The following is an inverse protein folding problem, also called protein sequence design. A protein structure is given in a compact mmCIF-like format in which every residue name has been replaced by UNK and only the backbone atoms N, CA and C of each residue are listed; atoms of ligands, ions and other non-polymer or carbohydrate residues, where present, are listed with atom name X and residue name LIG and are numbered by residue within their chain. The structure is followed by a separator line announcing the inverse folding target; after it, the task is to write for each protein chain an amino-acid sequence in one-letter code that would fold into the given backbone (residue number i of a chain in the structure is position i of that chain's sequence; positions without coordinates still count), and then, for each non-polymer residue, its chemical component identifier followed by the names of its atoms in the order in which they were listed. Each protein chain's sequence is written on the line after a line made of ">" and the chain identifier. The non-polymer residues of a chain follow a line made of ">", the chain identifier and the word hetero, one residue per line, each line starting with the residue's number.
data_IF_716330671756
#
_entry.id   IF_716330671756
#
_cell.length_a   1.000
_cell.length_b   1.000
_cell.length_c   1.000
_cell.angle_alpha   90.00
_cell.angle_beta   90.00
_cell.angle_gamma   90.00
#
_symmetry.space_group_name_H-M   'P 1'
#
loop_
_entity.id
_entity.type
_entity.pdbx_description
1 polymer ?
#
# COMPACT_ATOMS: atom_id res chain seq x y z
N UNK A 1 -24.23 -2.73 21.71
CA UNK A 1 -23.12 -3.50 22.47
C UNK A 1 -22.46 -4.25 21.53
N UNK A 2 -20.76 -4.47 21.79
CA UNK A 2 -20.28 -4.85 21.02
C UNK A 2 -20.44 -6.70 21.39
N UNK A 3 -20.30 -7.34 20.50
CA UNK A 3 -20.08 -8.82 20.84
C UNK A 3 -18.72 -9.43 20.74
N UNK A 4 -18.29 -10.34 21.98
CA UNK A 4 -16.98 -11.20 21.44
C UNK A 4 -16.79 -11.60 20.33
N UNK A 5 -17.72 -12.38 19.91
CA UNK A 5 -18.29 -13.16 18.63
C UNK A 5 -18.03 -12.25 17.64
N UNK A 6 -18.49 -11.23 17.51
CA UNK A 6 -18.45 -10.13 16.46
C UNK A 6 -17.22 -9.81 16.29
N UNK A 7 -16.61 -8.88 17.63
CA UNK A 7 -15.04 -9.29 17.08
C UNK A 7 -14.20 -10.32 16.80
N UNK A 8 -14.63 -11.09 17.26
CA UNK A 8 -13.92 -12.15 16.91
C UNK A 8 -13.87 -12.89 15.48
N UNK A 9 -15.13 -12.95 14.78
CA UNK A 9 -14.82 -13.10 13.21
C UNK A 9 -14.94 -11.93 12.62
N UNK A 10 -14.85 -10.57 13.22
CA UNK A 10 -14.27 -9.35 12.17
C UNK A 10 -12.75 -9.86 12.12
N UNK A 11 -11.58 -9.95 13.64
CA UNK A 11 -10.30 -10.17 13.25
C UNK A 11 -10.18 -11.60 12.63
N UNK A 12 -10.70 -12.52 12.70
CA UNK A 12 -10.41 -13.87 11.98
C UNK A 12 -10.66 -13.60 10.12
N UNK A 13 -11.73 -12.50 9.61
CA UNK A 13 -11.75 -12.49 8.41
C UNK A 13 -10.31 -11.20 8.12
N UNK A 14 -10.22 -10.07 9.03
CA UNK A 14 -8.73 -9.62 8.46
C UNK A 14 -7.43 -10.46 8.75
N UNK A 15 -7.25 -11.40 9.71
CA UNK A 15 -6.15 -12.16 10.10
C UNK A 15 -5.12 -13.28 9.02
N UNK A 16 -5.96 -13.27 7.71
CA UNK A 16 -5.64 -14.22 7.56
C UNK A 16 -4.47 -13.10 5.98
N UNK A 17 -3.63 -14.17 5.65
CA UNK A 17 -2.40 -13.54 4.95
C UNK A 17 -3.21 -12.78 3.32
N UNK A 18 -4.29 -13.66 2.30
CA UNK A 18 -4.53 -13.51 1.17
C UNK A 18 -5.72 -12.28 1.29
N UNK A 19 -6.63 -12.05 2.35
CA UNK A 19 -7.64 -11.36 2.49
C UNK A 19 -6.57 -10.37 3.43
N UNK A 20 -5.94 -9.96 3.83
CA UNK A 20 -5.05 -8.87 4.38
C UNK A 20 -4.42 -8.08 3.18
N UNK A 21 -4.26 -9.09 2.27
CA UNK A 21 -3.30 -8.29 1.17
C UNK A 21 -4.25 -7.66 0.40
N UNK A 22 -5.76 -8.08 0.10
CA UNK A 22 -6.34 -8.00 -1.04
C UNK A 22 -7.31 -6.42 0.07
N UNK A 23 -7.16 -6.21 0.90
CA UNK A 23 -7.84 -4.95 2.14
C UNK A 23 -7.32 -4.00 1.82
N UNK A 24 -5.36 -4.40 2.43
CA UNK A 24 -4.91 -3.71 2.23
C UNK A 24 -4.97 -2.64 0.56
N UNK A 25 -4.57 -3.75 -0.44
CA UNK A 25 -4.64 -2.63 -1.42
C UNK A 25 -5.89 -1.95 -1.66
N UNK A 26 -7.24 -2.03 -1.44
CA UNK A 26 -8.13 -1.14 -1.32
C UNK A 26 -8.29 -0.01 -0.61
N UNK A 27 -7.31 0.24 0.47
CA UNK A 27 -6.83 1.24 1.09
C UNK A 27 -6.68 2.42 0.47
N UNK A 28 -6.41 2.49 -0.85
CA UNK A 28 -6.38 3.93 -1.27
C UNK A 28 -7.86 4.43 -2.05
N UNK A 29 -8.85 3.33 -1.46
CA UNK A 29 -10.57 3.69 -1.66
C UNK A 29 -10.52 3.49 -3.48
N UNK A 30 -9.57 2.76 -3.96
CA UNK A 30 -10.45 2.53 -5.80
C UNK A 30 -10.82 0.88 -5.08
N UNK A 31 -11.84 0.79 -5.62
CA UNK A 31 -12.48 -0.33 -6.32
C UNK A 31 -11.58 -1.08 -7.30
N UNK A 32 -11.43 -2.60 -7.11
CA UNK A 32 -10.83 -3.61 -7.57
C UNK A 32 -11.32 -4.87 -8.01
N UNK A 33 -11.07 -5.20 -9.34
CA UNK A 33 -11.96 -6.21 -9.96
C UNK A 33 -10.77 -7.87 -8.92
N UNK A 34 -11.56 -8.63 -9.25
CA UNK A 34 -11.35 -9.87 -8.46
C UNK A 34 -10.10 -10.71 -9.01
N UNK A 35 -9.83 -10.31 -10.28
CA UNK A 35 -8.98 -11.20 -10.79
C UNK A 35 -7.58 -9.77 -10.64
N UNK A 36 -7.80 -8.57 -10.20
CA UNK A 36 -6.61 -7.94 -9.71
C UNK A 36 -6.10 -8.09 -8.49
N UNK A 37 -7.12 -8.29 -7.33
CA UNK A 37 -7.26 -8.71 -5.90
C UNK A 37 -6.60 -9.94 -5.59
N UNK A 38 -6.63 -11.18 -6.71
CA UNK A 38 -6.09 -12.52 -7.14
C UNK A 38 -4.80 -11.93 -6.79
N UNK A 39 -4.22 -11.18 -8.36
CA UNK A 39 -3.09 -10.84 -8.71
C UNK A 39 -2.29 -10.45 -7.72
N UNK A 40 -2.33 -9.30 -7.29
CA UNK A 40 -2.13 -8.82 -5.26
C UNK A 40 -1.86 -10.24 -4.16
N UNK A 41 -2.32 -10.29 -4.06
CA UNK A 41 -2.78 -11.90 -2.88
C UNK A 41 -1.60 -12.82 -3.31
N UNK A 42 -1.53 -13.06 -4.81
CA UNK A 42 -0.66 -14.27 -5.21
C UNK A 42 -1.32 -15.82 -5.54
N UNK A 43 -2.67 -15.38 -5.56
CA UNK A 43 -3.68 -17.03 -5.41
C UNK A 43 -4.46 -16.78 -6.58
N UNK A 44 -4.83 -18.38 -6.77
CA UNK A 44 -5.56 -18.13 -7.74
C UNK A 44 -6.94 -17.79 -7.92
N UNK A 45 -7.69 -17.20 -9.04
CA UNK A 45 -8.83 -16.48 -8.95
C UNK A 45 -9.91 -17.33 -8.38
N UNK A 46 -10.32 -18.44 -8.49
CA UNK A 46 -11.32 -19.51 -7.76
C UNK A 46 -10.86 -19.01 -6.01
N UNK A 47 -10.03 -19.46 -5.59
CA UNK A 47 -9.70 -19.08 -4.37
C UNK A 47 -9.94 -17.67 -3.86
N UNK A 48 -9.86 -16.38 -4.97
CA UNK A 48 -9.63 -15.35 -4.08
C UNK A 48 -11.49 -14.72 -4.36
N UNK A 49 -12.25 -15.33 -5.07
CA UNK A 49 -13.68 -15.41 -4.89
C UNK A 49 -14.55 -15.61 -4.20
N UNK A 50 -13.72 -16.70 -3.29
CA UNK A 50 -14.07 -17.05 -2.27
C UNK A 50 -13.66 -16.46 -0.44
N UNK A 51 -12.44 -15.70 -1.09
CA UNK A 51 -12.05 -14.84 0.26
C UNK A 51 -13.10 -13.58 0.03
N UNK A 52 -13.37 -13.23 -1.36
CA UNK A 52 -14.04 -11.87 -1.33
C UNK A 52 -15.40 -11.76 -0.75
N UNK A 53 -15.84 -12.90 -1.35
CA UNK A 53 -17.65 -13.25 -0.55
C UNK A 53 -17.34 -13.46 0.50
N UNK A 54 -16.26 -13.74 1.56
CA UNK A 54 -16.41 -13.86 3.33
C UNK A 54 -15.73 -12.56 3.57
N UNK A 55 -15.40 -11.97 3.04
CA UNK A 55 -15.28 -10.41 3.05
C UNK A 55 -16.30 -9.69 2.50
N UNK A 56 -16.95 -9.81 1.88
CA UNK A 56 -18.29 -9.16 1.86
C UNK A 56 -19.43 -9.34 2.51
N UNK A 57 -19.37 -10.96 2.93
CA UNK A 57 -20.95 -11.03 3.95
C UNK A 57 -20.46 -10.88 5.50
N UNK A 58 -18.78 -10.71 6.01
CA UNK A 58 -18.82 -9.92 7.17
C UNK A 58 -18.47 -8.79 7.43
N UNK A 59 -19.49 -7.82 6.25
CA UNK A 59 -19.46 -6.08 6.05
C UNK A 59 -17.77 -5.76 5.76
N UNK A 60 -16.68 -6.20 5.85
CA UNK A 60 -15.27 -5.62 5.35
C UNK A 60 -15.23 -5.03 3.73
N UNK A 61 -16.22 -5.82 2.94
CA UNK A 61 -16.19 -5.14 1.30
C UNK A 61 -17.34 -4.68 1.07
N UNK A 62 -17.36 -3.72 0.41
CA UNK A 62 -18.85 -3.47 -0.70
C UNK A 62 -18.42 -4.16 -1.69
N UNK A 63 -19.44 -4.39 -2.99
CA UNK A 63 -19.56 -4.90 -4.12
C UNK A 63 -20.09 -4.07 -4.73
N UNK A 64 -19.96 -3.57 -5.84
CA UNK A 64 -20.29 -2.80 -6.81
C UNK A 64 -20.40 -3.35 -8.32
N UNK A 65 -21.46 -3.24 -8.94
CA UNK A 65 -21.78 -4.28 -10.35
C UNK A 65 -21.37 -2.92 -11.51
N UNK A 66 -20.73 -3.07 -12.22
CA UNK A 66 -20.70 -2.30 -13.19
C UNK A 66 -20.28 -3.11 -14.50
N UNK A 67 -21.40 -3.17 -15.35
CA UNK A 67 -21.91 -4.07 -16.19
C UNK A 67 -21.68 -5.56 -16.09
N UNK A 68 -20.44 -6.13 -16.80
CA UNK A 68 -20.20 -7.84 -16.14
C UNK A 68 -19.12 -7.95 -15.27
N UNK A 69 -18.29 -7.03 -14.77
CA UNK A 69 -17.77 -6.82 -13.76
C UNK A 69 -17.80 -6.61 -12.34
N UNK A 70 -17.70 -7.19 -11.30
CA UNK A 70 -17.66 -6.70 -9.78
C UNK A 70 -16.37 -6.23 -9.91
N UNK A 71 -16.79 -5.04 -8.76
CA UNK A 71 -15.94 -4.34 -8.21
C UNK A 71 -16.15 -3.86 -6.94
N UNK A 72 -14.76 -4.33 -5.56
CA UNK A 72 -14.79 -4.07 -4.45
C UNK A 72 -14.04 -3.52 -3.31
N UNK A 73 -14.61 -3.06 -3.08
CA UNK A 73 -13.51 -1.90 -2.19
C UNK A 73 -14.23 -1.98 -0.87
N UNK A 74 -13.69 -1.14 -0.20
CA UNK A 74 -13.82 -1.29 1.59
C UNK A 74 -14.84 -0.77 1.88
N UNK A 75 -15.87 -1.73 2.99
CA UNK A 75 -17.17 -1.15 2.73
C UNK A 75 -17.50 0.23 3.68
N UNK A 76 -16.56 0.63 4.33
CA UNK A 76 -16.63 1.72 4.97
C UNK A 76 -15.26 2.50 5.57
N UNK A 77 -15.35 3.46 5.83
CA UNK A 77 -13.73 4.17 6.56
C UNK A 77 -13.71 3.65 7.73
N UNK A 78 -14.18 3.22 8.18
CA UNK A 78 -14.45 2.18 9.66
C UNK A 78 -13.56 1.07 9.64
N UNK A 79 -13.76 0.37 8.58
CA UNK A 79 -13.10 -1.01 7.90
C UNK A 79 -11.79 -0.43 7.80
N UNK A 80 -11.19 0.67 7.08
CA UNK A 80 -9.64 1.53 6.57
C UNK A 80 -8.93 1.78 8.22
N UNK A 81 -9.96 2.64 8.82
CA UNK A 81 -9.51 2.87 10.54
C UNK A 81 -9.02 1.97 10.71
N UNK A 82 -9.66 0.50 10.92
CA UNK A 82 -9.69 -0.79 11.56
C UNK A 82 -8.10 -1.33 11.22
N UNK A 83 -8.14 -1.17 9.70
CA UNK A 83 -6.99 -1.57 9.65
C UNK A 83 -5.74 -1.30 9.67
N UNK A 84 -5.94 0.81 9.66
CA UNK A 84 -4.59 1.15 10.17
C UNK A 84 -4.42 0.97 11.48
N UNK A 85 -5.18 0.69 12.43
CA UNK A 85 -5.14 0.53 14.10
C UNK A 85 -3.97 -0.88 13.89
N UNK A 86 -4.54 -1.66 13.07
CA UNK A 86 -4.07 -3.36 13.20
C UNK A 86 -2.13 -3.10 12.78
N UNK A 87 -2.11 -1.99 11.39
CA UNK A 87 -0.56 -2.16 11.21
C UNK A 87 -0.12 -1.39 11.93
N UNK A 88 -0.74 -0.35 12.64
CA UNK A 88 0.41 0.74 14.01
C UNK A 88 0.68 -0.18 14.76
N UNK A 89 -0.51 -1.02 15.28
CA UNK A 89 -0.06 -2.17 16.08
C UNK A 89 0.88 -3.40 15.94
N UNK A 90 0.90 -3.53 14.74
CA UNK A 90 1.96 -4.58 14.38
C UNK A 90 3.44 -3.40 14.31
N UNK A 91 3.43 -2.30 13.79
CA UNK A 91 4.58 -1.80 13.53
C UNK A 91 6.14 -1.82 14.63
N UNK A 92 6.92 -2.84 14.55
CA UNK A 92 7.68 -3.33 15.47
C UNK A 92 7.72 -4.41 15.87
N UNK A 93 6.67 -5.42 14.91
CA UNK A 93 6.89 -6.52 15.42
C UNK A 93 7.86 -7.81 13.86
N UNK A 94 7.55 -7.20 13.08
CA UNK A 94 8.59 -7.45 11.60
C UNK A 94 10.01 -7.82 12.32
N UNK A 95 10.52 -7.24 13.17
CA UNK A 95 11.73 -7.75 13.58
C UNK A 95 12.04 -8.76 14.62
N UNK A 96 10.85 -9.70 14.93
CA UNK A 96 11.08 -10.62 15.87
C UNK A 96 10.65 -11.86 15.32
N UNK A 97 10.62 -12.32 14.35
CA UNK A 97 10.25 -13.41 13.97
C UNK A 97 11.64 -14.30 13.10
N UNK A 98 12.43 -15.20 13.82
CA UNK A 98 13.13 -15.48 12.72
C UNK A 98 12.39 -16.90 12.06
N UNK A 99 12.81 -16.43 10.65
CA UNK A 99 12.52 -17.50 9.53
C UNK A 99 11.55 -17.71 8.75
N UNK A 100 10.65 -16.56 8.93
CA UNK A 100 9.65 -16.45 7.76
C UNK A 100 9.74 -15.49 6.81
N UNK A 101 10.50 -14.73 6.01
CA UNK A 101 10.85 -13.85 5.36
C UNK A 101 10.06 -14.16 3.95
N UNK A 102 9.00 -14.15 4.11
CA UNK A 102 7.90 -13.47 3.12
C UNK A 102 7.50 -12.17 3.05
N UNK A 103 8.27 -11.37 2.31
CA UNK A 103 7.64 -10.37 1.18
C UNK A 103 7.74 -8.89 2.21
N UNK A 104 8.06 -8.89 3.27
CA UNK A 104 8.85 -7.41 3.86
C UNK A 104 10.18 -6.73 3.00
N UNK A 105 10.28 -6.89 1.99
CA UNK A 105 10.81 -6.21 0.76
C UNK A 105 10.55 -4.55 1.26
N UNK A 106 12.10 -4.43 2.01
CA UNK A 106 12.39 -3.11 1.95
C UNK A 106 13.35 -2.83 0.64
N UNK A 107 11.95 -2.34 -0.66
CA UNK A 107 12.52 -2.35 -1.45
C UNK A 107 12.05 -0.61 -1.79
N UNK A 108 12.29 0.22 -3.15
CA UNK A 108 11.88 1.38 -3.56
C UNK A 108 10.58 1.72 -3.33
N UNK A 109 9.35 1.19 -3.28
CA UNK A 109 8.27 1.24 -3.21
C UNK A 109 7.78 1.15 -1.55
N UNK A 110 8.52 0.62 -0.81
CA UNK A 110 8.42 1.00 1.00
C UNK A 110 8.96 2.15 0.90
N UNK A 111 10.01 2.95 0.25
CA UNK A 111 10.47 4.26 0.47
C UNK A 111 9.37 4.72 -0.10
N UNK A 112 8.75 4.85 -1.08
CA UNK A 112 7.73 6.08 -1.86
C UNK A 112 6.67 6.12 -0.68
N UNK A 113 6.37 4.45 -0.54
CA UNK A 113 4.90 4.17 0.68
C UNK A 113 4.79 5.08 1.84
N UNK A 114 6.35 5.21 2.33
CA UNK A 114 6.57 6.18 3.73
C UNK A 114 6.83 7.80 3.58
N UNK A 115 7.28 7.97 2.14
CA UNK A 115 7.23 9.63 1.96
C UNK A 115 5.87 10.09 2.19
N UNK A 116 5.11 9.33 1.15
CA UNK A 116 4.10 10.02 0.56
C UNK A 116 2.85 8.88 0.19
N UNK A 117 1.57 9.13 0.27
CA UNK A 117 0.50 7.55 0.02
C UNK A 117 -0.82 8.48 0.41
N UNK A 118 -2.38 7.90 0.15
CA UNK A 118 -2.87 7.96 0.21
C UNK A 118 -3.24 7.17 1.32
N UNK A 119 -3.65 7.15 2.80
CA UNK A 119 -4.37 6.64 3.76
C UNK A 119 -5.77 6.04 3.37
N UNK A 120 -7.00 6.65 2.69
CA UNK A 120 -7.69 6.36 2.27
C UNK A 120 -8.19 7.25 0.98
N UNK A 121 -8.82 7.78 2.02
CA UNK A 121 -9.09 9.60 0.66
C UNK A 121 -8.40 10.68 1.26
N UNK A 122 -7.05 10.73 2.15
CA UNK A 122 -6.53 11.32 2.27
C UNK A 122 -5.38 11.26 2.86
N UNK A 123 -4.13 11.69 2.65
CA UNK A 123 -2.55 12.35 2.63
C UNK A 123 -2.72 11.37 3.84
N UNK A 124 -1.20 10.81 3.60
CA UNK A 124 -0.17 9.90 4.26
C UNK A 124 1.11 9.66 4.76
N UNK A 125 1.98 9.23 5.06
CA UNK A 125 3.30 9.15 4.99
C UNK A 125 3.90 10.25 5.19
N UNK A 126 5.35 10.80 5.56
CA UNK A 126 6.13 11.62 6.17
C UNK A 126 5.92 13.15 5.56
N UNK A 127 5.51 13.16 4.15
CA UNK A 127 4.55 14.54 3.87
C UNK A 127 3.26 14.83 4.60
N UNK A 128 2.60 14.12 4.92
CA UNK A 128 1.39 14.84 5.26
C UNK A 128 1.38 14.51 6.93
N UNK A 129 2.71 14.20 7.76
CA UNK A 129 2.73 14.08 9.07
C UNK A 129 3.30 15.65 8.99
N UNK A 130 4.05 15.84 8.20
CA UNK A 130 4.56 17.17 8.47
C UNK A 130 3.99 18.62 8.40
N UNK A 131 3.43 18.18 7.07
CA UNK A 131 1.65 19.28 6.79
C UNK A 131 1.27 19.42 8.29
N UNK A 132 0.96 18.15 8.47
CA UNK A 132 -0.26 18.62 10.06
C UNK A 132 0.41 19.07 11.38
N UNK A 133 2.00 18.42 11.38
CA UNK A 133 2.45 19.51 12.60
C UNK A 133 2.92 21.29 12.03
N UNK A 134 2.66 21.12 11.12
CA UNK A 134 2.89 23.17 10.65
C UNK A 134 1.79 23.33 10.65
N UNK A 135 0.85 23.02 10.24
CA UNK A 135 -0.28 23.35 10.74
C UNK A 135 -0.91 23.38 12.25
N UNK A 136 -0.51 22.70 13.10
CA UNK A 136 -0.25 22.40 14.63
C UNK A 136 0.53 23.65 14.84
N UNK A 137 1.85 23.61 14.57
CA UNK A 137 2.65 24.59 15.16
C UNK A 137 1.85 25.90 14.72
N UNK A 138 1.46 26.00 13.98
CA UNK A 138 0.70 27.66 13.74
C UNK A 138 -0.71 27.81 13.94
N UNK A 139 -0.97 27.12 14.75
CA UNK A 139 -2.58 27.48 15.40
C UNK A 139 -3.36 26.93 14.51
N UNK A 140 -3.32 26.40 13.00
CA UNK A 140 -4.36 26.78 12.07
C UNK A 140 -5.14 25.43 12.50
N UNK A 141 -4.80 24.08 13.30
CA UNK A 141 -5.30 22.95 13.37
C UNK A 141 -5.35 22.14 14.98
N UNK A 142 -5.92 22.20 15.52
CA UNK A 142 -6.24 21.70 16.37
C UNK A 142 -6.70 19.85 16.76
N UNK A 143 -5.70 19.02 16.79
CA UNK A 143 -5.79 18.23 17.51
C UNK A 143 -5.98 17.12 18.30
N UNK A 144 -6.90 16.46 19.00
CA UNK A 144 -6.91 15.94 20.53
C UNK A 144 -7.01 14.24 19.89
N UNK A 145 -6.78 13.11 20.87
CA UNK A 145 -6.65 11.84 20.44
C UNK A 145 -8.25 11.10 19.84
N UNK A 146 -9.28 11.61 19.90
CA UNK A 146 -10.43 11.49 19.28
C UNK A 146 -11.26 12.46 18.15
N UNK A 147 -10.80 13.46 18.20
CA UNK A 147 -11.03 14.57 17.34
C UNK A 147 -10.20 15.37 16.98
N UNK A 148 -10.77 16.58 16.04
CA UNK A 148 -9.97 17.43 15.54
C UNK A 148 -10.91 18.80 15.27
N UNK A 149 -10.05 20.26 15.58
CA UNK A 149 -10.44 21.51 14.97
C UNK A 149 -10.07 21.67 14.00
N UNK A 150 -10.34 22.62 12.87
CA UNK A 150 -9.97 23.46 11.96
C UNK A 150 -10.14 25.47 11.99
N UNK A 151 -9.40 26.01 12.81
CA UNK A 151 -9.61 26.95 13.56
C UNK A 151 -9.77 27.97 12.24
N UNK A 152 -10.15 29.08 12.42
CA UNK A 152 -10.40 29.97 11.50
C UNK A 152 -9.02 30.44 10.47
N UNK A 153 -7.75 30.51 11.36
CA UNK A 153 -6.63 31.11 10.36
C UNK A 153 -6.24 29.32 9.68
N UNK A 154 -6.58 28.03 10.04
CA UNK A 154 -7.21 27.15 9.44
C UNK A 154 -7.76 27.13 8.10
N UNK A 155 -8.60 27.42 8.29
CA UNK A 155 -9.97 27.79 7.48
C UNK A 155 -9.40 28.71 5.48
N UNK A 156 -8.93 29.77 6.34
CA UNK A 156 -8.53 30.79 5.41
C UNK A 156 -7.17 30.51 4.88
N UNK A 157 -6.28 29.82 5.44
CA UNK A 157 -5.33 29.20 5.23
C UNK A 157 -5.11 28.04 3.61
N UNK A 158 -6.50 27.20 3.97
CA UNK A 158 -6.80 26.43 3.44
C UNK A 158 -7.54 26.21 1.90
N UNK A 159 -8.45 27.82 2.44
CA UNK A 159 -9.14 28.24 1.41
C UNK A 159 -8.13 28.80 0.38
N UNK A 160 -7.42 29.45 0.78
CA UNK A 160 -5.72 29.95 0.10
C UNK A 160 -5.21 29.16 -0.39
N UNK A 161 -5.46 28.12 -0.43
CA UNK A 161 -4.33 26.53 -1.37
C UNK A 161 -5.11 26.23 -2.22
N UNK A 162 -6.96 26.74 -2.26
CA UNK A 162 -7.71 26.12 -3.04
C UNK A 162 -8.14 24.81 -2.56
N UNK A 163 -8.20 24.82 -1.52
CA UNK A 163 -9.20 23.75 -0.65
C UNK A 163 -10.68 24.14 -0.37
N UNK A 164 -11.75 23.18 -1.72
CA UNK A 164 -12.83 23.83 -0.91
C UNK A 164 -13.38 22.62 0.25
N UNK A 165 -13.64 23.63 1.20
CA UNK A 165 -14.02 23.62 2.31
C UNK A 165 -15.67 23.32 2.65
N UNK A 166 -16.67 23.96 1.82
CA UNK A 166 -17.95 24.29 1.91
C UNK A 166 -18.45 22.97 2.14
N UNK A 167 -17.93 22.09 0.85
CA UNK A 167 -17.85 20.70 0.24
C UNK A 167 -17.22 20.19 1.19
N UNK A 168 -16.10 20.23 2.21
CA UNK A 168 -15.82 19.53 3.17
C UNK A 168 -16.71 19.20 4.39
N UNK A 169 -17.63 20.47 4.66
CA UNK A 169 -18.45 20.75 5.83
C UNK A 169 -20.01 20.13 5.36
N UNK A 170 -20.16 19.68 4.42
CA UNK A 170 -20.99 19.20 3.63
C UNK A 170 -20.99 17.94 4.30
N UNK A 171 -19.77 17.03 3.35
CA UNK A 171 -19.53 16.13 3.71
C UNK A 171 -19.36 15.31 5.19
N UNK A 172 -18.91 16.43 6.27
CA UNK A 172 -18.34 16.29 7.32
C UNK A 172 -19.52 16.29 8.25
N UNK A 173 -20.68 16.66 7.85
CA UNK A 173 -22.13 16.79 9.18
C UNK A 173 -22.54 15.52 9.09
N UNK A 174 -23.49 15.27 10.50
CA UNK A 174 -23.91 14.24 11.04
C UNK A 174 -24.47 13.15 10.15
N UNK A 175 -25.36 13.88 8.56
CA UNK A 175 -25.91 13.56 8.06
C UNK A 175 -25.51 12.47 6.89
N UNK A 176 -23.73 12.52 6.90
CA UNK A 176 -22.48 11.79 6.07
C UNK A 176 -22.38 10.83 6.84
N UNK A 177 -22.11 10.91 8.13
CA UNK A 177 -21.44 9.99 9.40
C UNK A 177 -19.30 10.16 9.27
N UNK A 178 -19.25 11.16 8.35
CA UNK A 178 -17.74 11.21 8.08
C UNK A 178 -17.50 12.38 9.49
N UNK A 179 -16.31 12.03 9.99
CA UNK A 179 -15.96 13.42 11.03
C UNK A 179 -15.29 14.29 9.89
N UNK A 180 -15.78 15.82 10.80
CA UNK A 180 -15.01 17.15 9.81
C UNK A 180 -13.37 17.01 9.76
N UNK A 181 -13.16 17.04 10.96
CA UNK A 181 -11.40 17.07 11.26
C UNK A 181 -11.20 16.05 11.98
N UNK A 182 -9.77 15.30 11.94
CA UNK A 182 -9.54 14.25 12.95
C UNK A 182 -8.13 13.49 12.88
N UNK A 183 -7.00 13.24 13.62
CA UNK A 183 -6.14 12.78 13.42
C UNK A 183 -6.57 11.21 12.98
N UNK A 184 -5.45 11.20 11.84
CA UNK A 184 -5.16 9.43 11.50
C UNK A 184 -3.69 9.24 12.01
N UNK A 185 -3.62 8.32 12.37
CA UNK A 185 -2.55 7.67 12.95
C UNK A 185 -1.13 6.97 11.69
N UNK A 186 -0.08 7.40 11.26
CA UNK A 186 0.58 7.27 10.30
C UNK A 186 1.26 5.77 10.79
N UNK A 187 0.95 4.64 10.23
CA UNK A 187 1.83 3.36 10.36
C UNK A 187 3.43 3.74 10.65
N UNK A 188 3.92 4.37 9.34
CA UNK A 188 5.15 4.65 9.03
C UNK A 188 5.97 5.39 9.82
N UNK A 189 5.38 6.46 10.25
CA UNK A 189 5.62 7.32 11.43
C UNK A 189 5.33 7.30 12.62
N UNK A 190 4.51 6.53 13.25
CA UNK A 190 3.31 6.51 14.09
C UNK A 190 3.33 7.54 14.87
N UNK A 191 2.85 8.74 14.06
CA UNK A 191 2.56 10.58 14.14
C UNK A 191 1.11 10.49 13.75
N UNK A 192 0.19 11.46 14.20
CA UNK A 192 -1.06 11.60 13.30
C UNK A 192 -0.67 12.34 12.05
N UNK A 193 -1.06 12.41 11.32
CA UNK A 193 -1.94 12.98 10.10
C UNK A 193 -3.48 13.83 10.27
N UNK A 194 -3.35 14.52 9.38
CA UNK A 194 -4.80 15.21 9.13
C UNK A 194 -5.67 14.23 8.15
N UNK A 195 -6.84 14.15 8.65
CA UNK A 195 -7.96 13.31 7.85
C UNK A 195 -9.19 13.82 8.16
N UNK A 196 -10.47 12.55 8.67
CA UNK A 196 -11.51 13.52 7.96
C UNK A 196 -11.93 14.40 6.94
N UNK A 197 -13.23 15.49 6.71
CA UNK A 197 -13.27 15.72 5.48
C UNK A 197 -12.68 16.90 5.44
N UNK A 198 -12.05 17.55 5.98
CA UNK A 198 -10.72 18.60 5.59
C UNK A 198 -9.49 17.75 4.98
N UNK A 199 -8.94 16.91 5.94
CA UNK A 199 -7.68 15.29 5.15
C UNK A 199 -8.26 14.97 3.74
N UNK A 200 -9.31 14.94 3.30
CA UNK A 200 -9.86 14.38 2.30
C UNK A 200 -10.34 15.73 1.10
N UNK A 201 -10.25 16.62 1.35
CA UNK A 201 -10.47 17.65 0.70
C UNK A 201 -9.11 18.35 0.31
N UNK A 202 -8.22 18.66 1.46
CA UNK A 202 -6.59 19.11 0.85
C UNK A 202 -6.01 17.96 -0.32
N UNK A 203 -5.92 16.84 0.00
CA UNK A 203 -6.03 15.46 -1.08
C UNK A 203 -6.25 15.60 -2.31
N UNK A 204 -7.62 15.60 -2.17
CA UNK A 204 -7.99 16.65 -3.63
C UNK A 204 -7.69 17.69 -4.05
N UNK A 205 -7.57 18.71 -3.45
CA UNK A 205 -6.79 19.79 -4.13
C UNK A 205 -5.33 19.66 -4.80
N UNK A 206 -4.60 18.85 -3.49
CA UNK A 206 -3.32 19.00 -4.14
C UNK A 206 -3.47 18.04 -5.35
N UNK A 207 -4.13 16.76 -5.65
CA UNK A 207 -4.45 16.35 -7.23
C UNK A 207 -5.00 16.95 -8.30
N UNK A 208 -5.64 18.08 -7.76
CA UNK A 208 -6.22 18.84 -8.90
C UNK A 208 -5.73 19.92 -9.37
N UNK A 209 -4.90 20.38 -8.63
CA UNK A 209 -3.58 21.45 -8.55
C UNK A 209 -2.45 20.32 -9.36
N UNK A 210 -2.60 18.99 -9.89
CA UNK A 210 -1.41 18.68 -9.90
C UNK A 210 0.19 18.52 -8.91
N UNK A 211 -0.27 18.73 -7.82
CA UNK A 211 0.51 18.99 -7.09
C UNK A 211 1.28 17.35 -6.42
N UNK A 212 0.45 16.43 -6.50
CA UNK A 212 0.61 14.92 -6.34
C UNK A 212 0.33 13.82 -7.87
N UNK A 213 0.95 13.24 -7.82
CA UNK A 213 0.52 12.05 -8.96
C UNK A 213 0.03 10.63 -8.33
N UNK A 214 -0.30 9.90 -9.00
CA UNK A 214 -0.53 8.87 -8.28
C UNK A 214 0.66 7.83 -8.96
N UNK A 215 1.30 6.77 -8.44
CA UNK A 215 2.38 5.66 -8.49
C UNK A 215 0.77 4.42 -9.20
N UNK A 216 0.79 4.06 -10.40
CA UNK A 216 0.34 2.97 -10.97
C UNK A 216 0.62 1.81 -9.72
N UNK A 217 -1.04 1.33 -9.96
CA UNK A 217 -0.98 -0.07 -8.67
C UNK A 217 -0.63 0.14 -7.66
N UNK A 218 -0.14 1.17 -7.13
CA UNK A 218 0.07 1.26 -5.76
C UNK A 218 -0.63 2.58 -4.71
N UNK A 219 -0.38 2.73 -3.90
CA UNK A 219 -0.99 3.95 -2.76
C UNK A 219 -0.26 4.98 -2.93
N UNK A 220 1.15 4.65 -3.23
CA UNK A 220 1.63 6.03 -3.44
C UNK A 220 1.79 7.40 -3.97
N UNK A 221 2.32 8.02 -3.52
CA UNK A 221 1.94 9.46 -4.56
C UNK A 221 3.36 9.88 -4.89
N UNK A 222 3.72 10.42 -6.29
CA UNK A 222 4.79 11.20 -6.12
C UNK A 222 4.57 12.83 -6.39
N UNK A 223 5.55 13.39 -5.68
CA UNK A 223 5.56 14.74 -5.46
C UNK A 223 6.03 15.58 -6.92
N UNK A 224 5.27 16.44 -7.55
CA UNK A 224 5.42 16.69 -8.83
C UNK A 224 6.55 17.89 -8.31
N UNK A 225 7.46 18.50 -9.64
CA UNK A 225 8.36 19.97 -8.76
C UNK A 225 7.19 20.90 -8.30
N UNK A 226 6.08 21.47 -8.90
CA UNK A 226 5.30 22.55 -9.11
C UNK A 226 5.30 22.30 -7.52
N UNK A 227 4.48 20.88 -7.02
CA UNK A 227 3.84 20.36 -5.87
C UNK A 227 4.84 20.60 -4.72
N UNK A 228 6.20 20.45 -4.77
CA UNK A 228 7.27 20.34 -4.11
C UNK A 228 7.45 22.53 -3.64
N UNK A 229 7.53 23.09 -4.97
CA UNK A 229 7.21 24.34 -4.50
C UNK A 229 6.15 24.87 -3.88
N UNK A 230 5.17 24.48 -4.51
CA UNK A 230 3.73 24.87 -3.89
C UNK A 230 3.75 24.75 -1.92
N UNK A 231 3.91 23.08 -2.09
CA UNK A 231 4.00 22.61 -0.52
C UNK A 231 5.00 23.13 0.74
N UNK A 232 5.63 23.29 -0.13
CA UNK A 232 6.75 23.66 0.40
C UNK A 232 7.05 25.17 1.07
N UNK A 233 6.84 26.22 0.18
CA UNK A 233 6.20 27.41 0.18
C UNK A 233 5.08 27.34 1.08
N UNK A 234 3.91 27.05 1.21
CA UNK A 234 2.79 26.90 1.69
C UNK A 234 2.85 26.32 3.44
N UNK A 235 3.32 25.37 3.13
CA UNK A 235 3.70 24.63 4.72
C UNK A 235 5.05 25.02 5.53
N UNK A 236 5.64 25.52 4.98
CA UNK A 236 7.44 25.80 5.76
C UNK A 236 7.69 24.44 5.80
N UNK A 237 7.82 23.12 4.84
CA UNK A 237 8.53 22.00 5.08
C UNK A 237 10.02 21.74 5.21
N UNK A 238 10.53 21.06 6.19
CA UNK A 238 11.63 21.13 6.11
C UNK A 238 12.07 19.94 5.34
N UNK A 239 13.57 20.01 4.83
CA UNK A 239 13.83 19.13 3.92
C UNK A 239 13.95 17.48 3.88
N UNK A 240 13.98 17.49 5.36
CA UNK A 240 13.49 15.66 5.78
C UNK A 240 11.70 15.07 5.19
N UNK A 241 11.05 16.21 5.03
CA UNK A 241 9.76 15.91 4.46
C UNK A 241 9.60 15.16 3.06
N UNK A 242 11.18 16.04 2.38
CA UNK A 242 11.10 15.44 0.88
C UNK A 242 11.99 14.59 0.71
N UNK A 243 12.85 14.51 1.60
CA UNK A 243 14.10 13.52 1.54
C UNK A 243 14.35 12.06 2.11
N UNK A 244 14.86 11.00 1.99
CA UNK A 244 14.42 9.64 2.82
C UNK A 244 15.18 9.98 3.91
N UNK A 245 14.57 9.50 5.51
CA UNK A 245 14.80 9.31 6.44
C UNK A 245 16.63 9.03 6.43
N UNK A 246 17.40 9.70 7.07
CA UNK A 246 18.82 9.13 7.18
C UNK A 246 18.96 8.70 8.13
N UNK A 247 19.41 6.88 7.48
CA UNK A 247 19.49 5.65 8.35
C UNK A 247 19.94 4.84 7.54
N UNK A 248 19.19 4.50 6.13
CA UNK A 248 20.06 3.27 5.12
C UNK A 248 20.78 3.34 4.22
N UNK A 249 22.00 3.75 4.23
CA UNK A 249 22.99 4.20 2.94
C UNK A 249 22.68 2.78 2.21
N UNK A 250 22.66 3.24 0.88
CA UNK A 250 22.35 2.80 -0.19
C UNK A 250 24.35 2.92 -0.63
N UNK A 251 24.94 1.77 -0.73
CA UNK A 251 25.97 1.60 -1.67
C UNK A 251 25.56 1.94 -3.62
N UNK A 252 26.59 2.01 -4.19
CA UNK A 252 25.95 2.42 -5.44
C UNK A 252 25.44 1.19 -6.30
N UNK A 253 24.58 1.02 -6.78
CA UNK A 253 23.96 -0.20 -8.32
C UNK A 253 25.07 -0.32 -8.94
N UNK A 254 25.26 -2.07 -8.99
CA UNK A 254 26.16 -2.31 -10.11
C UNK A 254 25.56 -2.11 -11.19
N UNK A 255 26.65 -0.96 -12.22
CA UNK A 255 26.17 -0.76 -13.72
C UNK A 255 25.57 -1.86 -14.43
N UNK A 256 25.05 -1.65 -15.60
CA UNK A 256 24.53 -2.60 -16.57
C UNK A 256 25.73 -2.55 -17.26
N UNK A 257 26.42 -3.57 -17.34
CA UNK A 257 27.42 -4.10 -18.07
C UNK A 257 27.18 -4.52 -19.60
N UNK A 258 26.11 -3.30 -20.54
CA UNK A 258 26.51 -3.32 -21.85
C UNK A 258 28.03 -3.48 -22.60
N UNK A 259 28.21 -4.73 -23.62
CA UNK A 259 29.59 -4.68 -24.05
C UNK A 259 29.25 -5.97 -25.14
N UNK A 260 28.86 -5.60 -26.67
CA UNK A 260 28.60 -6.57 -27.49
C UNK A 260 30.29 -6.45 -28.23
N UNK A 261 30.49 -7.16 -29.34
CA UNK A 261 31.24 -8.74 -29.74
C UNK A 261 32.37 -8.58 -30.34
N UNK A 262 33.29 -9.92 -30.12
CA UNK A 262 34.35 -10.61 -31.30
C UNK A 262 35.65 -9.75 -31.22
N UNK A 263 36.82 -10.98 -30.62
CA UNK A 263 37.92 -10.51 -30.95
C UNK A 263 39.02 -11.67 -30.72
N UNK A 264 39.84 -12.43 -31.50
CA UNK A 264 40.68 -13.59 -31.40
C UNK A 264 41.69 -13.25 -31.29
N UNK A 265 42.75 -14.70 -31.06
CA UNK A 265 43.69 -15.15 -31.06
C UNK A 265 44.41 -15.41 -29.49
N UNK A 266 45.17 -16.60 -29.47
CA UNK A 266 45.64 -17.22 -29.99
C UNK A 266 46.82 -18.20 -28.73
N UNK A 267 46.83 -19.92 -29.58
CA UNK A 267 48.22 -20.46 -29.27
C UNK A 267 48.72 -20.90 -28.37
N UNK A 268 48.81 -22.00 -27.43
CA UNK A 268 49.24 -23.34 -27.49
C UNK A 268 49.25 -24.56 -26.83
N UNK A 269 49.09 -25.57 -27.63
CA UNK A 269 50.11 -26.91 -27.82
C UNK A 269 50.24 -27.55 -26.89
N UNK A 270 49.97 -28.71 -26.89
CA UNK A 270 49.46 -30.02 -25.96
C UNK A 270 51.55 -30.90 -25.78
N UNK A 271 51.66 -32.15 -25.01
CA UNK A 271 51.18 -33.21 -25.29
C UNK A 271 50.69 -33.88 -23.70
N UNK A 272 50.13 -35.13 -23.65
CA UNK A 272 50.15 -36.32 -24.12
C UNK A 272 49.36 -37.03 -23.46
N UNK A 273 47.93 -38.19 -23.81
CA UNK A 273 47.80 -39.65 -23.66
C UNK A 273 48.33 -40.58 -23.09
N UNK A 274 47.95 -41.82 -22.51
CA UNK A 274 46.58 -42.58 -23.28
C UNK A 274 46.22 -42.93 -22.09
N UNK A 275 44.58 -43.20 -22.09
CA UNK A 275 44.12 -44.14 -22.95
C UNK A 275 43.70 -45.77 -22.04
N UNK A 276 41.99 -46.37 -21.69
CA UNK A 276 41.99 -47.56 -21.52
C UNK A 276 40.50 -47.44 -20.96
N UNK A 277 39.92 -48.07 -21.70
CA UNK A 277 39.05 -49.06 -21.27
C UNK A 277 37.40 -48.78 -21.94
N UNK A 278 36.52 -49.83 -22.97
CA UNK A 278 35.52 -49.31 -23.08
C UNK A 278 34.16 -50.64 -22.24
N UNK A 279 33.65 -51.47 -22.47
CA UNK A 279 32.56 -50.81 -23.69
C UNK A 279 31.58 -50.99 -22.86
N UNK A 280 29.98 -50.65 -23.96
CA UNK A 280 29.00 -51.31 -24.34
C UNK A 280 27.75 -51.81 -23.71
N UNK A 281 26.32 -51.43 -24.01
CA UNK A 281 25.15 -51.76 -24.41
C UNK A 281 24.02 -51.46 -22.80
N UNK A 282 22.94 -51.95 -23.01
CA UNK A 282 21.50 -51.70 -23.69
C UNK A 282 20.15 -51.63 -23.08
N UNK A 283 19.37 -50.69 -23.87
CA UNK A 283 18.06 -51.12 -24.34
C UNK A 283 17.13 -51.89 -22.82
N UNK A 284 16.24 -51.04 -22.83
CA UNK A 284 14.68 -51.77 -22.14
C UNK A 284 13.69 -50.70 -21.65
N UNK A 285 12.79 -50.33 -22.75
CA UNK A 285 11.80 -49.81 -22.58
C UNK A 285 10.97 -50.81 -23.41
N UNK A 286 9.26 -51.28 -23.41
CA UNK A 286 8.25 -50.52 -22.45
C UNK A 286 6.88 -50.85 -21.90
N UNK A 287 6.08 -50.28 -21.11
CA UNK A 287 4.78 -50.45 -20.99
C UNK A 287 3.88 -51.35 -20.33
N UNK A 288 2.83 -51.79 -20.18
CA UNK A 288 1.70 -50.55 -19.80
C UNK A 288 1.04 -50.97 -18.19
N UNK A 289 0.01 -50.22 -18.05
CA UNK A 289 -1.35 -50.92 -16.68
C UNK A 289 -1.87 -52.26 -17.25
N UNK A 290 -2.61 -52.75 -16.32
CA UNK A 290 -4.47 -52.13 -16.10
C UNK A 290 -4.84 -52.11 -15.31
N UNK A 291 -5.99 -51.34 -15.16
CA UNK A 291 -7.07 -50.94 -14.00
C UNK A 291 -7.80 -51.76 -13.61
N UNK A 292 -8.41 -51.47 -12.30
CA UNK A 292 -9.85 -52.36 -11.92
C UNK A 292 -10.24 -51.11 -11.26
N UNK A 293 -11.46 -50.06 -11.28
CA UNK A 293 -13.31 -51.20 -10.93
C UNK A 293 -13.82 -50.66 -9.47
N UNK A 294 -14.62 -49.59 -9.64
CA UNK A 294 -15.75 -50.06 -8.50
C UNK A 294 -15.19 -50.11 -7.60
N UNK A 295 -15.99 -50.15 -5.98
CA UNK A 295 -18.00 -49.21 -6.59
C UNK A 295 -17.52 -48.90 -4.60
N UNK A 296 -19.16 -48.07 -3.86
CA UNK A 296 -20.18 -48.12 -4.41
C UNK A 296 -20.25 -46.60 -3.23
#
# INVERSE_FOLDING_TARGET
>A
MLSTAAFAGTAALAGDPARASMLLALMDGRALTATELAGIAGIAPQTASGHLLRLAEGGLLAVERQGRHRYHRLASPAVAAMLEGIMAASAGLDGQAPGRAVAARIGPRDRALRRARTCYDHLAGRLAVAMTDRMVARGQVELSADGGALTGAGDAFLRGLGVDLDSATRRGGARSGRVFCRPCLDWSERRPHLAGAVGAALCRACFAHGWLRRLDGTRAVAVTPAGRLALGNAFDLPAEAWEPAAGAGDGPAPGRAAHGPNGRRGTRAAPGDPGTGGPDRRAGRPSPCPAGSETR
#
